data_IF_565044838312
#
_entry.id   IF_565044838312
#
_cell.length_a   1.000
_cell.length_b   1.000
_cell.length_c   1.000
_cell.angle_alpha   90.00
_cell.angle_beta   90.00
_cell.angle_gamma   90.00
#
_symmetry.space_group_name_H-M   'P 1'
#
loop_
_entity.id
_entity.type
_entity.pdbx_description
1 polymer ?
#
# COMPACT_ATOMS: atom_id res chain seq x y z
N UNK A 1 13.40 -15.38 15.85
CA UNK A 1 14.33 -15.14 14.88
C UNK A 1 14.35 -14.42 13.77
N UNK A 2 12.84 -14.10 13.39
CA UNK A 2 12.34 -13.16 12.54
C UNK A 2 12.24 -11.61 12.63
N UNK A 3 11.92 -11.18 14.15
CA UNK A 3 12.11 -9.92 14.57
C UNK A 3 13.32 -9.05 14.88
N UNK A 4 14.31 -10.34 14.66
CA UNK A 4 15.76 -9.33 15.12
C UNK A 4 16.38 -9.53 13.36
N UNK A 5 15.71 -10.22 12.28
CA UNK A 5 16.01 -9.94 11.17
C UNK A 5 16.03 -9.03 10.65
N UNK A 6 14.60 -8.51 10.58
CA UNK A 6 13.67 -7.33 10.41
C UNK A 6 14.32 -5.79 11.07
N UNK A 7 14.59 -6.69 12.21
CA UNK A 7 15.12 -4.75 13.45
C UNK A 7 17.01 -5.10 12.82
N UNK A 8 17.44 -5.67 12.25
CA UNK A 8 19.07 -5.49 11.41
C UNK A 8 18.65 -5.11 10.30
N UNK A 9 17.80 -5.53 9.41
CA UNK A 9 17.32 -5.31 7.96
C UNK A 9 16.91 -3.44 8.22
N UNK A 10 16.17 -2.86 9.25
CA UNK A 10 16.21 -1.25 9.43
C UNK A 10 17.61 -0.68 8.91
N UNK A 11 18.85 -1.39 9.28
CA UNK A 11 19.85 -0.39 9.50
C UNK A 11 20.07 -0.61 7.73
N UNK A 12 19.43 -1.05 6.65
CA UNK A 12 19.79 -0.57 5.58
C UNK A 12 19.15 0.45 4.61
N UNK A 13 18.19 1.02 5.30
CA UNK A 13 17.38 2.18 5.00
C UNK A 13 19.05 3.38 5.02
N UNK A 14 19.58 3.87 6.34
CA UNK A 14 20.49 4.72 6.43
C UNK A 14 21.61 4.53 5.55
N UNK A 15 21.71 2.80 5.39
CA UNK A 15 23.10 2.73 4.51
C UNK A 15 22.89 2.50 2.95
N UNK A 16 21.42 2.80 2.49
CA UNK A 16 21.23 3.17 0.95
C UNK A 16 21.45 4.59 0.88
N UNK A 17 20.95 5.34 1.91
CA UNK A 17 21.21 7.13 2.04
C UNK A 17 22.63 6.94 1.67
N UNK A 18 23.26 6.44 2.64
CA UNK A 18 24.90 6.84 2.80
C UNK A 18 25.48 6.49 1.45
N UNK A 19 25.05 4.83 0.65
CA UNK A 19 25.68 4.81 -0.34
C UNK A 19 25.59 5.89 -1.43
N UNK A 20 23.93 5.92 -1.57
CA UNK A 20 23.36 6.99 -2.55
C UNK A 20 24.36 8.34 -2.75
N UNK A 21 25.03 8.71 -1.35
CA UNK A 21 25.21 10.32 -1.08
C UNK A 21 26.97 10.36 -1.33
N UNK A 22 27.09 9.27 -0.72
CA UNK A 22 29.00 8.85 -0.96
C UNK A 22 30.23 8.05 -1.52
N UNK A 23 29.08 7.41 -2.53
CA UNK A 23 30.17 6.01 -3.42
C UNK A 23 29.38 6.00 -4.76
N UNK A 24 28.51 7.14 -5.52
CA UNK A 24 27.87 7.25 -6.39
C UNK A 24 27.78 5.56 -7.09
N UNK A 25 26.95 4.82 -6.73
CA UNK A 25 26.47 3.76 -6.91
C UNK A 25 26.10 3.70 -8.49
N UNK A 26 25.78 2.28 -9.14
CA UNK A 26 24.98 2.46 -10.32
C UNK A 26 23.75 2.28 -10.10
N UNK A 27 22.77 2.93 -10.92
CA UNK A 27 21.48 3.13 -10.61
C UNK A 27 20.56 1.60 -10.25
N UNK A 28 21.29 0.32 -10.68
CA UNK A 28 20.54 -1.14 -10.83
C UNK A 28 21.06 -1.15 -9.11
N UNK A 29 21.99 -0.74 -8.60
CA UNK A 29 21.76 -1.18 -7.42
C UNK A 29 21.64 -0.37 -6.40
N UNK A 30 21.36 1.19 -6.93
CA UNK A 30 20.22 1.86 -5.60
C UNK A 30 18.71 1.05 -5.61
N UNK A 31 18.44 0.53 -6.60
CA UNK A 31 17.16 0.21 -7.34
C UNK A 31 16.82 -0.32 -5.98
N UNK A 32 18.07 -1.80 -6.14
CA UNK A 32 17.95 -3.41 -5.42
C UNK A 32 17.83 -2.82 -3.98
N UNK A 33 18.51 -1.73 -3.82
CA UNK A 33 18.98 -1.38 -1.92
C UNK A 33 17.51 -1.09 -1.41
N UNK A 34 17.33 0.30 -2.17
CA UNK A 34 15.78 1.21 -1.96
C UNK A 34 14.73 0.09 -1.72
N UNK A 35 14.50 -0.86 -2.84
CA UNK A 35 13.36 -1.64 -2.87
C UNK A 35 13.75 -2.69 -1.28
N UNK A 36 15.17 -3.26 -0.92
CA UNK A 36 15.04 -4.09 -0.10
C UNK A 36 14.95 -3.40 1.52
N UNK A 37 15.37 -2.07 1.33
CA UNK A 37 15.45 -1.01 1.90
C UNK A 37 13.72 -0.79 2.79
N UNK A 38 13.29 -0.65 2.13
CA UNK A 38 11.38 -0.41 1.96
C UNK A 38 10.57 -1.34 2.63
N UNK A 39 11.20 -2.22 2.55
CA UNK A 39 10.10 -4.06 3.10
C UNK A 39 10.38 -3.65 4.81
N UNK A 40 11.43 -3.66 5.06
CA UNK A 40 11.91 -3.46 6.89
C UNK A 40 10.96 -2.17 7.23
N UNK A 41 10.46 -0.82 6.96
CA UNK A 41 10.35 0.36 6.59
C UNK A 41 8.26 0.15 7.00
N UNK A 42 8.36 -0.19 5.72
CA UNK A 42 6.75 -0.61 5.63
C UNK A 42 6.31 -1.49 7.19
N UNK A 43 7.16 -2.50 7.17
CA UNK A 43 6.75 -3.52 8.42
C UNK A 43 7.24 -2.25 9.73
N UNK A 44 8.22 -1.62 9.85
CA UNK A 44 7.88 -0.40 11.15
C UNK A 44 6.69 0.44 11.18
N UNK A 45 6.26 0.66 9.76
CA UNK A 45 5.00 1.66 9.52
C UNK A 45 3.92 1.17 10.18
N UNK A 46 3.59 -0.25 9.72
CA UNK A 46 2.54 -1.31 9.96
C UNK A 46 2.24 -1.25 11.84
N UNK A 47 3.52 -1.55 12.17
CA UNK A 47 3.57 -2.15 13.55
C UNK A 47 3.79 -1.16 14.27
N UNK A 48 4.32 0.34 13.80
CA UNK A 48 3.94 1.18 14.92
C UNK A 48 2.42 1.49 14.76
N UNK A 49 2.09 1.83 13.48
CA UNK A 49 0.17 2.21 13.42
C UNK A 49 -0.11 1.26 14.49
N UNK A 50 0.03 0.18 14.78
CA UNK A 50 -0.93 -1.22 15.09
C UNK A 50 -0.63 -0.38 16.64
N UNK A 51 0.16 -0.14 17.29
CA UNK A 51 0.46 0.37 18.55
C UNK A 51 0.12 1.91 18.94
N UNK A 52 -0.09 2.30 17.80
CA UNK A 52 -0.80 3.85 18.18
C UNK A 52 -2.45 3.66 18.30
N UNK A 53 -2.93 2.76 17.46
CA UNK A 53 -4.68 2.85 17.18
C UNK A 53 -4.55 1.91 18.72
N UNK A 54 -4.07 1.39 19.23
CA UNK A 54 -4.39 0.55 20.70
C UNK A 54 -4.79 1.57 21.68
N UNK A 55 -3.92 2.82 21.69
CA UNK A 55 -3.94 3.85 22.42
C UNK A 55 -5.35 4.66 22.18
N UNK A 56 -5.53 4.50 21.25
CA UNK A 56 -6.58 6.07 20.76
C UNK A 56 -7.70 5.24 20.71
N UNK A 57 -8.28 4.53 21.06
CA UNK A 57 -9.65 3.90 20.72
C UNK A 57 -9.86 3.46 19.19
N UNK A 58 -11.36 2.53 19.33
CA UNK A 58 -11.61 2.34 17.75
C UNK A 58 -11.29 3.30 16.77
N UNK A 59 -12.43 4.66 16.99
CA UNK A 59 -12.43 5.36 16.14
C UNK A 59 -11.13 5.62 15.45
N UNK A 60 -10.12 6.53 16.31
CA UNK A 60 -9.24 7.11 15.89
C UNK A 60 -7.60 5.88 15.24
N UNK A 61 -8.15 5.02 16.18
CA UNK A 61 -7.18 3.32 15.71
C UNK A 61 -7.36 3.27 14.21
N UNK A 62 -8.60 3.08 13.66
CA UNK A 62 -9.23 2.69 12.16
C UNK A 62 -8.38 3.63 11.58
N UNK A 63 -8.72 5.29 11.92
CA UNK A 63 -8.13 6.30 11.02
C UNK A 63 -6.66 5.93 10.90
N UNK A 64 -6.18 5.71 11.94
CA UNK A 64 -4.61 5.60 11.91
C UNK A 64 -3.91 4.52 11.29
N UNK A 65 -4.71 3.46 11.31
CA UNK A 65 -4.51 2.14 10.28
C UNK A 65 -4.65 2.64 8.70
N UNK A 66 -6.08 2.95 9.11
CA UNK A 66 -5.80 2.85 7.30
C UNK A 66 -5.16 4.31 6.87
N UNK A 67 -4.77 5.32 7.30
CA UNK A 67 -3.78 5.81 6.43
C UNK A 67 -2.34 5.87 6.80
N UNK A 68 -1.94 5.38 7.52
CA UNK A 68 -0.44 5.01 8.01
C UNK A 68 -0.40 3.67 7.75
N UNK A 69 -1.12 2.86 7.42
CA UNK A 69 -1.08 1.10 7.05
C UNK A 69 -0.71 1.11 5.77
N UNK A 70 -1.17 1.92 4.90
CA UNK A 70 -1.05 2.22 3.66
C UNK A 70 0.00 3.58 3.14
N UNK A 71 0.62 3.93 3.94
CA UNK A 71 1.58 5.06 4.05
C UNK A 71 2.49 4.76 2.83
N UNK A 72 3.60 3.15 2.60
CA UNK A 72 4.52 3.23 1.67
C UNK A 72 4.03 3.12 0.87
N UNK A 73 2.90 2.67 0.02
CA UNK A 73 2.28 2.38 -0.92
C UNK A 73 2.06 4.44 -1.34
N UNK A 74 1.33 4.96 -0.93
CA UNK A 74 1.03 5.91 -0.68
C UNK A 74 2.50 7.04 -1.12
N UNK A 75 3.20 6.87 -0.08
CA UNK A 75 4.63 7.69 -0.73
C UNK A 75 5.15 7.66 -1.86
N UNK A 76 5.53 6.36 -2.01
CA UNK A 76 6.11 5.67 -3.30
C UNK A 76 5.58 6.48 -4.71
N UNK A 77 4.02 6.52 -4.62
CA UNK A 77 2.79 6.54 -5.73
C UNK A 77 3.37 8.74 -5.71
N UNK A 78 2.97 9.23 -4.51
CA UNK A 78 3.57 10.43 -4.58
C UNK A 78 4.77 11.27 -5.32
N UNK A 79 5.65 10.13 -4.94
CA UNK A 79 7.24 10.14 -5.81
C UNK A 79 7.02 9.97 -7.23
N UNK A 80 6.29 8.86 -7.60
CA UNK A 80 6.11 8.26 -9.04
C UNK A 80 5.44 9.74 -9.18
N UNK A 81 4.17 10.18 -9.10
CA UNK A 81 3.54 11.48 -9.69
C UNK A 81 4.84 13.10 -9.70
N UNK A 82 5.30 13.06 -8.55
CA UNK A 82 6.12 14.28 -8.71
C UNK A 82 7.61 13.89 -10.12
N UNK A 83 7.39 12.78 -10.41
CA UNK A 83 9.05 12.99 -11.10
C UNK A 83 7.49 12.68 -12.62
N UNK A 84 6.77 12.31 -12.74
CA UNK A 84 5.69 13.08 -14.06
C UNK A 84 5.87 10.94 -14.81
N UNK A 85 5.94 10.12 -13.84
CA UNK A 85 5.75 8.84 -14.10
C UNK A 85 3.95 8.06 -13.86
N UNK A 86 2.97 8.54 -14.72
CA UNK A 86 2.04 7.77 -14.10
C UNK A 86 1.68 6.23 -14.17
N UNK A 87 2.53 5.97 -15.33
CA UNK A 87 2.67 4.39 -15.21
C UNK A 87 3.24 3.22 -13.98
N UNK A 88 4.37 4.38 -13.51
CA UNK A 88 4.74 3.65 -12.36
C UNK A 88 3.64 4.08 -11.05
N UNK A 89 2.75 4.78 -10.95
CA UNK A 89 1.74 4.95 -10.23
C UNK A 89 0.46 4.05 -10.64
N UNK A 90 0.19 4.02 -11.90
CA UNK A 90 -0.80 3.11 -12.44
C UNK A 90 -0.57 1.47 -11.94
N UNK A 91 0.77 1.26 -12.50
CA UNK A 91 1.25 0.07 -12.01
C UNK A 91 1.52 -0.35 -10.36
N UNK A 92 1.85 0.20 -9.82
CA UNK A 92 1.99 -0.28 -8.12
C UNK A 92 0.64 -0.17 -7.37
N UNK A 93 -0.18 0.70 -8.03
CA UNK A 93 -1.60 0.61 -7.26
C UNK A 93 -1.97 -0.80 -7.95
N UNK A 94 -2.77 -0.84 -9.17
CA UNK A 94 -3.00 -2.37 -9.75
C UNK A 94 -2.48 -3.37 -9.06
N UNK A 95 -0.97 -3.47 -9.44
CA UNK A 95 -0.05 -4.77 -8.93
C UNK A 95 -0.21 -4.82 -7.57
N UNK A 96 -0.58 -3.90 -6.75
CA UNK A 96 -0.85 -3.91 -5.13
C UNK A 96 -2.42 -4.44 -4.74
N UNK A 97 -3.27 -4.58 -5.44
CA UNK A 97 -4.36 -4.99 -5.60
C UNK A 97 -4.80 -6.18 -6.02
N UNK A 98 -3.79 -6.67 -7.42
CA UNK A 98 -3.46 -7.76 -7.62
C UNK A 98 -2.89 -8.87 -6.85
N UNK A 99 -1.60 -8.56 -6.29
CA UNK A 99 -0.83 -9.04 -5.33
C UNK A 99 -1.18 -9.52 -3.98
N UNK A 100 -2.02 -8.50 -3.29
CA UNK A 100 -3.18 -8.70 -2.10
C UNK A 100 -3.93 -9.84 -2.82
N UNK A 101 -5.11 -10.14 -3.67
CA UNK A 101 -6.22 -10.54 -4.02
C UNK A 101 -5.57 -12.25 -4.52
N UNK A 102 -4.26 -12.29 -5.00
CA UNK A 102 -3.56 -13.29 -5.69
C UNK A 102 -2.97 -14.03 -4.91
N UNK A 103 -1.76 -13.22 -4.82
CA UNK A 103 -0.67 -13.57 -4.29
C UNK A 103 -0.61 -13.92 -2.80
N UNK A 104 -0.97 -12.84 -2.01
CA UNK A 104 -1.09 -12.93 -0.48
C UNK A 104 -2.59 -13.67 -0.08
N UNK A 105 -3.05 -13.28 -0.72
CA UNK A 105 -4.12 -14.54 -0.15
C UNK A 105 -4.00 -16.15 -0.66
N UNK A 106 -2.85 -16.31 -1.89
CA UNK A 106 -2.84 -17.77 -2.31
C UNK A 106 -1.65 -18.15 -1.54
N UNK A 107 -1.03 -17.70 -1.03
CA UNK A 107 0.51 -17.85 -0.45
C UNK A 107 -0.15 -18.06 1.48
N UNK A 108 -0.98 -17.45 1.85
CA UNK A 108 -1.86 -17.50 2.71
C UNK A 108 -2.53 -18.89 3.04
N UNK A 109 -3.28 -18.91 1.75
CA UNK A 109 -4.16 -20.69 1.77
C UNK A 109 -2.94 -21.66 1.92
N UNK A 110 -1.64 -21.46 0.92
CA UNK A 110 -0.90 -22.66 1.31
C UNK A 110 -0.10 -22.66 2.59
N UNK A 111 -0.01 -21.61 3.43
CA UNK A 111 1.22 -21.43 4.52
C UNK A 111 0.12 -21.81 5.48
N UNK A 112 -1.00 -21.84 5.47
CA UNK A 112 -2.19 -22.11 6.69
C UNK A 112 -2.71 -23.48 6.57
N UNK A 113 -3.17 -24.15 7.55
CA UNK A 113 -3.55 -25.24 7.73
C UNK A 113 -4.68 -25.95 6.53
N UNK A 114 -4.36 -27.12 6.13
CA UNK A 114 -5.01 -27.37 5.32
C UNK A 114 -6.91 -27.75 5.94
N UNK A 115 -8.19 -27.33 5.04
CA UNK A 115 -9.01 -27.52 5.59
C UNK A 115 -9.42 -26.18 7.01
N UNK A 116 -9.04 -24.98 7.06
CA UNK A 116 -9.00 -24.20 7.83
C UNK A 116 -9.91 -23.29 7.21
N UNK A 117 -11.28 -23.24 8.49
CA UNK A 117 -12.42 -22.34 8.07
C UNK A 117 -11.98 -20.82 7.75
N UNK A 118 -12.57 -20.19 6.33
CA UNK A 118 -12.88 -19.00 5.70
C UNK A 118 -13.97 -18.42 5.93
N UNK A 119 -13.66 -16.97 6.58
CA UNK A 119 -15.21 -15.93 6.51
C UNK A 119 -15.36 -15.51 5.08
N UNK A 120 -15.96 -16.62 4.47
CA UNK A 120 -16.97 -16.61 2.90
C UNK A 120 -17.34 -14.63 2.75
N UNK A 121 -18.41 -14.80 3.99
CA UNK A 121 -19.24 -13.68 4.00
C UNK A 121 -18.57 -12.13 3.87
N UNK A 122 -16.84 -12.42 4.97
CA UNK A 122 -16.50 -11.05 4.89
C UNK A 122 -15.67 -11.04 3.96
N UNK A 123 -15.18 -11.74 3.09
CA UNK A 123 -13.97 -11.98 2.17
C UNK A 123 -15.35 -11.33 0.36
N UNK A 124 -16.27 -12.06 0.90
CA UNK A 124 -17.30 -11.49 -0.23
C UNK A 124 -17.02 -9.80 -0.45
N UNK A 125 -18.01 -9.39 0.65
CA UNK A 125 -18.25 -7.94 1.03
C UNK A 125 -16.08 -7.31 0.81
N UNK A 126 -15.53 -8.11 0.99
CA UNK A 126 -14.16 -6.83 0.78
C UNK A 126 -13.80 -7.35 -0.89
N UNK A 127 -13.98 -8.30 -1.47
CA UNK A 127 -14.42 -8.73 -3.39
C UNK A 127 -14.99 -7.55 -3.52
N UNK A 128 -16.46 -6.95 -3.12
CA UNK A 128 -17.33 -6.72 -4.29
C UNK A 128 -17.19 -5.16 -3.56
N UNK A 129 -16.62 -4.69 -2.58
CA UNK A 129 -16.05 -3.43 -2.23
C UNK A 129 -14.66 -2.83 -3.48
N UNK A 130 -13.71 -3.45 -3.81
CA UNK A 130 -12.44 -3.53 -4.73
C UNK A 130 -13.61 -3.77 -6.00
N UNK A 131 -14.84 -4.81 -6.50
CA UNK A 131 -15.34 -4.34 -7.31
C UNK A 131 -16.12 -3.28 -7.44
N UNK A 132 -16.85 -2.51 -6.77
CA UNK A 132 -17.27 -0.85 -6.60
C UNK A 132 -15.89 -0.42 -7.15
N UNK A 133 -14.42 -0.29 -6.65
CA UNK A 133 -13.37 0.37 -7.31
C UNK A 133 -13.73 0.06 -8.65
N UNK A 134 -13.53 -0.61 -9.21
CA UNK A 134 -13.15 -0.97 -10.25
C UNK A 134 -14.37 -0.66 -11.83
N UNK A 135 -15.83 -1.01 -11.09
CA UNK A 135 -16.47 -0.22 -11.47
C UNK A 135 -16.53 1.45 -11.85
N UNK A 136 -16.56 1.77 -10.36
CA UNK A 136 -16.12 3.47 -11.05
C UNK A 136 -14.90 4.20 -11.88
N UNK A 137 -14.18 3.26 -11.44
CA UNK A 137 -12.94 3.67 -12.49
C UNK A 137 -13.50 3.74 -14.04
N UNK A 138 -14.20 2.59 -14.33
CA UNK A 138 -14.48 2.30 -15.60
C UNK A 138 -14.64 3.83 -16.68
N UNK A 139 -15.35 4.55 -15.73
CA UNK A 139 -15.59 6.50 -17.19
C UNK A 139 -14.13 6.66 -16.93
N UNK A 140 -13.57 7.37 -16.25
CA UNK A 140 -12.34 7.88 -16.55
C UNK A 140 -11.11 7.10 -17.72
N UNK A 141 -11.47 5.84 -17.22
CA UNK A 141 -10.55 4.28 -18.07
C UNK A 141 -11.28 5.05 -19.43
N UNK A 142 -12.33 4.60 -19.99
CA UNK A 142 -13.27 4.93 -21.18
C UNK A 142 -12.62 5.90 -22.08
N UNK A 143 -12.56 7.59 -20.90
CA UNK A 143 -12.00 8.78 -21.70
C UNK A 143 -10.67 9.04 -21.75
N UNK A 144 -10.05 8.29 -21.24
CA UNK A 144 -8.29 7.97 -21.30
C UNK A 144 -8.51 7.10 -22.25
N UNK A 145 -9.06 6.43 -22.94
CA UNK A 145 -8.94 5.40 -24.15
C UNK A 145 -8.33 6.14 -25.39
N UNK A 146 -8.76 6.97 -25.97
CA UNK A 146 -9.03 7.84 -27.33
C UNK A 146 -7.85 8.54 -26.59
N UNK A 147 -6.99 8.82 -27.59
CA UNK A 147 -5.93 10.33 -27.32
C UNK A 147 -5.04 10.24 -26.33
N UNK A 148 -4.48 11.08 -25.77
CA UNK A 148 -3.52 11.36 -24.17
C UNK A 148 -4.39 11.07 -23.33
N UNK A 149 -3.79 9.54 -22.70
CA UNK A 149 -4.72 9.57 -21.01
C UNK A 149 -4.56 10.43 -19.76
N UNK A 150 -3.51 11.38 -19.95
CA UNK A 150 -3.20 12.32 -19.20
C UNK A 150 -3.73 13.53 -18.94
N UNK A 151 -4.38 13.72 -20.24
CA UNK A 151 -4.84 15.20 -20.58
C UNK A 151 -5.69 15.68 -19.59
N UNK A 152 -5.68 16.78 -19.75
CA UNK A 152 -6.63 17.64 -18.31
C UNK A 152 -7.75 17.40 -18.08
N UNK A 153 -8.80 16.86 -19.34
CA UNK A 153 -9.80 16.44 -19.23
C UNK A 153 -10.68 15.08 -18.71
N UNK A 154 -9.62 14.00 -18.38
CA UNK A 154 -9.01 12.87 -17.90
C UNK A 154 -9.42 12.98 -16.58
N UNK A 155 -8.01 14.00 -16.17
CA UNK A 155 -7.73 14.22 -14.62
C UNK A 155 -9.13 15.34 -13.88
N UNK A 156 -10.24 15.81 -14.57
CA UNK A 156 -11.04 16.45 -14.39
C UNK A 156 -12.28 15.51 -13.88
N UNK A 157 -12.64 14.41 -14.95
CA UNK A 157 -13.24 13.64 -14.56
C UNK A 157 -12.96 12.60 -13.61
N UNK A 158 -11.63 12.36 -12.94
CA UNK A 158 -11.58 11.23 -12.32
C UNK A 158 -11.78 11.92 -11.18
N UNK A 159 -11.53 13.55 -11.15
CA UNK A 159 -12.17 13.42 -9.58
C UNK A 159 -13.14 13.56 -8.85
N UNK A 160 -14.52 13.37 -9.41
CA UNK A 160 -15.89 13.26 -8.42
C UNK A 160 -15.93 11.89 -8.23
N UNK A 161 -15.21 10.95 -9.30
CA UNK A 161 -15.13 9.44 -8.93
C UNK A 161 -13.94 9.19 -7.79
N UNK A 162 -13.14 9.73 -7.55
CA UNK A 162 -12.51 10.07 -6.49
C UNK A 162 -12.85 10.25 -5.56
N UNK A 163 -13.51 11.64 -5.09
CA UNK A 163 -14.15 11.64 -4.14
C UNK A 163 -15.84 10.92 -3.90
N UNK A 164 -16.30 10.09 -4.45
CA UNK A 164 -16.99 9.39 -5.02
C UNK A 164 -16.44 7.58 -3.77
N UNK A 165 -14.99 7.22 -4.35
CA UNK A 165 -14.57 6.47 -3.93
C UNK A 165 -14.47 6.69 -2.19
N UNK A 166 -13.48 7.75 -1.72
CA UNK A 166 -13.25 8.18 -0.72
C UNK A 166 -14.50 8.62 0.48
N UNK A 167 -15.52 8.73 0.27
CA UNK A 167 -16.88 8.65 0.72
C UNK A 167 -17.59 7.35 1.24
N UNK A 168 -16.99 6.23 -0.48
CA UNK A 168 -17.37 5.15 0.42
C UNK A 168 -16.75 4.95 0.90
N UNK A 169 -15.37 4.56 1.01
CA UNK A 169 -14.42 4.06 1.82
C UNK A 169 -14.58 4.46 3.41
N UNK A 170 -14.81 5.84 3.27
CA UNK A 170 -15.32 6.46 4.96
C UNK A 170 -16.67 6.19 5.42
N UNK A 171 -17.69 5.82 4.71
CA UNK A 171 -18.99 5.15 4.74
C UNK A 171 -18.81 3.46 5.23
N UNK A 172 -18.00 2.71 4.81
CA UNK A 172 -17.40 1.11 5.57
C UNK A 172 -17.41 1.68 6.43
N UNK A 173 -16.15 2.34 6.92
CA UNK A 173 -15.18 2.48 7.84
C UNK A 173 -16.19 2.98 9.10
N UNK A 174 -16.60 4.06 8.85
CA UNK A 174 -17.64 4.51 9.54
C UNK A 174 -18.59 3.64 10.18
N UNK A 175 -18.73 2.61 9.68
CA UNK A 175 -20.20 1.71 9.94
C UNK A 175 -19.31 0.71 11.00
N UNK A 176 -18.27 0.52 10.41
CA UNK A 176 -17.81 -0.76 10.81
C UNK A 176 -16.78 -0.24 12.47
N UNK A 177 -16.72 1.02 12.49
CA UNK A 177 -16.39 1.36 13.50
C UNK A 177 -17.87 1.02 14.69
N UNK A 178 -18.96 1.87 14.08
CA UNK A 178 -19.77 1.61 15.20
C UNK A 178 -20.33 0.72 15.25
N UNK A 179 -20.13 -0.87 14.65
CA UNK A 179 -20.62 -1.89 14.98
C UNK A 179 -19.72 -2.52 15.65
N UNK A 180 -18.58 -2.02 15.91
CA UNK A 180 -17.38 -2.49 16.87
C UNK A 180 -17.10 -1.71 18.14
N UNK A 181 -17.52 -0.68 18.19
CA UNK A 181 -17.63 0.24 19.51
C UNK A 181 -17.76 -0.21 20.55
N UNK A 182 -18.96 -1.25 20.85
CA UNK A 182 -19.17 -2.37 21.96
C UNK A 182 -18.72 -3.29 22.14
N UNK A 183 -17.56 -3.65 21.29
CA UNK A 183 -16.51 -4.97 21.80
C UNK A 183 -15.12 -4.36 22.37
N UNK A 184 -14.45 -3.70 21.95
CA UNK A 184 -13.23 -2.86 22.37
C UNK A 184 -13.37 -1.74 23.65
N UNK A 185 -13.10 -2.40 24.55
CA UNK A 185 -12.85 -2.28 26.26
C UNK A 185 -11.93 -2.86 26.60
N UNK A 186 -10.77 -3.47 25.80
CA UNK A 186 -9.68 -4.01 26.29
C UNK A 186 -8.59 -2.52 26.26
N UNK A 187 -7.68 -2.27 27.35
CA UNK A 187 -7.19 -1.47 27.29
C UNK A 187 -5.73 -1.64 26.60
N UNK A 188 -4.59 -0.99 26.35
CA UNK A 188 -3.47 -1.86 25.57
C UNK A 188 -3.13 -3.29 25.91
N UNK A 189 -2.47 -3.97 25.44
CA UNK A 189 -2.18 -5.39 25.09
C UNK A 189 -0.70 -5.22 25.99
N UNK A 190 -0.91 -6.23 27.12
CA UNK A 190 0.75 -6.13 27.82
C UNK A 190 2.11 -6.24 27.02
N UNK A 191 2.85 -5.58 26.67
CA UNK A 191 4.07 -5.21 25.91
C UNK A 191 3.36 -4.26 25.07
N UNK A 192 2.27 -3.74 24.41
CA UNK A 192 2.17 -2.01 23.49
C UNK A 192 3.21 -1.39 23.68
N UNK A 193 3.64 -0.53 22.99
CA UNK A 193 4.63 0.74 22.91
C UNK A 193 3.35 1.70 23.51
N UNK A 194 4.51 2.54 24.37
CA UNK A 194 3.65 3.97 25.05
C UNK A 194 3.20 4.64 23.19
N UNK A 195 2.37 5.43 23.49
CA UNK A 195 1.81 6.02 22.39
C UNK A 195 2.44 7.42 22.04
N UNK A 196 3.28 8.08 22.39
CA UNK A 196 4.96 8.44 21.99
C UNK A 196 5.71 8.13 21.31
N UNK A 197 6.17 7.21 21.86
CA UNK A 197 6.65 6.11 21.36
C UNK A 197 6.52 5.31 19.77
N UNK A 198 5.18 5.27 19.78
CA UNK A 198 4.78 4.75 18.75
C UNK A 198 4.66 5.74 17.46
N UNK A 199 4.34 6.95 17.99
CA UNK A 199 4.41 8.40 17.01
C UNK A 199 5.31 8.86 16.95
N UNK A 200 6.70 8.18 17.40
CA UNK A 200 8.00 8.64 16.79
C UNK A 200 8.35 7.81 15.95
N UNK A 201 8.71 6.87 16.23
CA UNK A 201 8.92 5.23 15.30
C UNK A 201 8.37 5.24 14.04
N UNK A 202 6.89 5.98 14.21
CA UNK A 202 6.12 6.07 12.79
C UNK A 202 6.48 7.10 11.97
N UNK A 203 7.04 8.52 12.78
CA UNK A 203 7.46 9.89 12.14
C UNK A 203 8.48 9.56 11.45
N UNK A 204 9.39 8.92 12.57
CA UNK A 204 11.15 8.50 11.67
C UNK A 204 11.19 7.12 10.40
N UNK A 205 10.13 7.02 10.38
CA UNK A 205 10.07 5.34 9.50
C UNK A 205 9.37 6.13 8.39
N UNK A 206 8.30 6.92 8.90
CA UNK A 206 7.84 7.65 7.37
C UNK A 206 8.71 8.35 6.70
N UNK A 207 9.80 9.34 7.66
CA UNK A 207 10.72 10.01 6.84
C UNK A 207 11.46 8.72 6.09
N UNK A 208 12.51 8.07 6.81
CA UNK A 208 13.33 7.50 6.26
C UNK A 208 12.65 6.74 4.71
N UNK A 209 11.43 6.00 4.64
CA UNK A 209 10.85 5.68 3.37
C UNK A 209 10.80 6.74 2.68
N UNK A 210 10.33 7.95 3.09
CA UNK A 210 10.17 8.95 1.82
C UNK A 210 11.65 9.05 0.98
N UNK A 211 12.24 9.58 1.77
CA UNK A 211 13.83 9.30 1.14
C UNK A 211 14.51 8.12 0.29
N UNK A 212 13.85 6.77 0.66
CA UNK A 212 14.07 5.71 -0.19
C UNK A 212 13.50 5.62 -1.16
N UNK A 213 11.84 6.02 -0.83
CA UNK A 213 10.98 6.19 -2.23
C UNK A 213 11.83 7.23 -3.06
N UNK A 214 12.22 8.13 -3.16
CA UNK A 214 12.57 9.06 -3.86
C UNK A 214 14.10 8.42 -4.81
N UNK A 215 15.03 7.70 -4.30
CA UNK A 215 16.28 6.95 -4.79
C UNK A 215 15.23 6.34 -5.10
N UNK A 216 14.55 5.04 -5.03
CA UNK A 216 13.81 4.26 -5.96
C UNK A 216 13.19 4.40 -7.02
N UNK A 217 12.40 5.49 -6.89
CA UNK A 217 11.42 6.09 -7.98
C UNK A 217 12.52 6.72 -9.28
N UNK A 218 13.56 7.10 -8.75
CA UNK A 218 14.96 7.82 -9.94
C UNK A 218 15.65 6.83 -10.15
N UNK A 219 15.84 5.77 -9.79
CA UNK A 219 16.47 4.36 -10.10
C UNK A 219 15.82 3.55 -10.90
N UNK A 220 14.51 3.91 -11.11
CA UNK A 220 13.88 2.42 -11.45
C UNK A 220 14.02 2.40 -13.48
N UNK A 221 13.79 3.62 -13.82
CA UNK A 221 14.05 3.57 -15.41
C UNK A 221 15.45 2.83 -15.47
N UNK A 222 16.32 3.18 -15.37
CA UNK A 222 17.58 2.10 -15.35
C UNK A 222 17.59 1.17 -15.09
N UNK A 223 17.11 0.40 -14.00
CA UNK A 223 16.69 -0.89 -13.74
C UNK A 223 15.54 -1.58 -14.64
N UNK A 224 15.03 -0.83 -15.10
CA UNK A 224 13.79 -1.26 -15.70
C UNK A 224 14.79 -2.16 -17.47
N UNK A 225 15.53 -0.45 -17.89
CA UNK A 225 16.18 -1.40 -19.07
C UNK A 225 17.48 -2.04 -18.75
N UNK A 226 18.56 -2.00 -17.96
CA UNK A 226 18.95 -3.33 -17.61
C UNK A 226 18.26 -4.72 -17.40
N UNK A 227 17.53 -4.74 -16.67
CA UNK A 227 16.69 -6.45 -17.17
C UNK A 227 15.93 -6.15 -18.21
N UNK A 228 15.93 -5.40 -18.75
CA UNK A 228 14.93 -5.52 -20.39
C UNK A 228 13.09 -5.92 -20.36
N UNK A 229 12.46 -5.44 -19.07
CA UNK A 229 11.13 -5.14 -18.62
C UNK A 229 10.94 -3.37 -18.58
N UNK A 230 9.64 -3.55 -18.71
CA UNK A 230 8.73 -2.35 -18.55
C UNK A 230 8.72 -1.74 -17.18
N UNK A 231 8.93 0.17 -17.10
CA UNK A 231 8.63 0.65 -15.60
C UNK A 231 7.25 -0.07 -15.09
N UNK A 232 6.30 0.50 -15.96
CA UNK A 232 4.87 -0.75 -15.69
C UNK A 232 5.11 -2.01 -15.15
N UNK A 233 5.86 -2.99 -15.02
CA UNK A 233 5.63 -4.38 -15.36
C UNK A 233 6.56 -4.49 -13.85
N UNK A 234 7.79 -3.93 -13.53
CA UNK A 234 8.39 -3.41 -12.46
C UNK A 234 7.79 -2.75 -10.98
N UNK A 235 6.81 -1.73 -11.41
CA UNK A 235 6.03 -1.12 -10.46
C UNK A 235 5.16 -2.51 -10.33
N UNK A 236 3.96 -2.81 -10.92
CA UNK A 236 3.15 -3.44 -10.98
C UNK A 236 3.54 -5.10 -9.76
N UNK A 237 4.60 -5.11 -9.99
CA UNK A 237 5.45 -6.66 -9.68
C UNK A 237 5.89 -6.09 -8.43
N UNK A 238 7.30 -5.44 -8.26
CA UNK A 238 8.33 -5.30 -7.37
C UNK A 238 7.95 -4.10 -6.54
N UNK A 239 7.49 -2.97 -7.48
CA UNK A 239 7.25 -1.91 -5.98
C UNK A 239 6.17 -2.34 -5.63
N UNK A 240 5.06 -2.56 -5.99
CA UNK A 240 3.30 -3.43 -5.31
C UNK A 240 3.91 -4.21 -4.29
N UNK A 241 4.69 -4.96 -4.23
CA UNK A 241 5.02 -6.06 -3.15
C UNK A 241 6.36 -5.28 -2.28
N UNK A 242 7.22 -4.73 -2.87
CA UNK A 242 7.82 -3.69 -1.24
C UNK A 242 6.76 -2.79 -0.61
N UNK A 243 5.92 -2.59 -1.24
CA UNK A 243 5.42 -1.32 -0.60
C UNK A 243 4.00 -2.05 0.57
N UNK A 244 4.04 -3.53 0.18
CA UNK A 244 2.79 -3.79 1.28
C UNK A 244 3.84 -5.22 1.90
N UNK A 245 4.71 -4.98 2.06
CA UNK A 245 5.53 -6.04 2.20
C UNK A 245 5.75 -6.52 3.58
N UNK A 246 4.92 -5.48 4.51
CA UNK A 246 4.29 -5.54 5.80
C UNK A 246 3.33 -6.58 6.07
N UNK A 247 2.38 -6.05 5.09
CA UNK A 247 1.04 -6.36 5.53
C UNK A 247 0.89 -7.94 4.49
N UNK A 248 1.78 -8.38 4.11
CA UNK A 248 1.82 -9.74 3.23
C UNK A 248 2.72 -10.47 4.09
N UNK A 249 3.82 -10.09 5.29
CA UNK A 249 4.53 -10.81 5.99
C UNK A 249 3.54 -11.29 7.11
N UNK A 250 2.59 -10.19 7.43
CA UNK A 250 1.55 -10.22 8.63
C UNK A 250 0.97 -11.30 8.18
N UNK A 251 0.33 -11.42 7.26
CA UNK A 251 -0.80 -12.42 7.00
C UNK A 251 -0.30 -13.58 6.85
N UNK A 252 0.91 -14.15 6.47
CA UNK A 252 1.51 -15.10 6.15
C UNK A 252 1.98 -15.68 7.58
N UNK A 253 2.15 -15.32 8.27
CA UNK A 253 2.41 -15.46 9.95
C UNK A 253 1.31 -15.92 10.32
N UNK A 254 0.11 -15.01 10.36
CA UNK A 254 -0.80 -15.53 10.77
C UNK A 254 -1.96 -16.57 10.51
N UNK A 255 -1.44 -16.49 9.00
CA UNK A 255 -1.80 -18.17 8.75
C UNK A 255 -1.32 -19.29 8.85
N UNK A 256 -0.21 -19.48 8.72
CA UNK A 256 0.56 -20.18 9.48
C UNK A 256 0.24 -20.89 10.90
N UNK A 257 0.11 -19.98 11.91
CA UNK A 257 -0.55 -19.63 13.38
C UNK A 257 -2.35 -20.55 13.29
N UNK A 258 -2.46 -20.61 12.19
CA UNK A 258 -4.04 -21.47 12.14
C UNK A 258 -5.02 -20.15 11.67
N UNK A 259 -4.42 -19.03 12.39
CA UNK A 259 -6.14 -18.49 12.47
C UNK A 259 -5.90 -17.43 10.66
N UNK A 260 -6.91 -18.72 9.60
CA UNK A 260 -7.00 -18.25 8.54
C UNK A 260 -8.13 -17.59 8.09
N UNK A 261 -9.17 -17.21 9.13
CA UNK A 261 -10.24 -16.01 8.74
C UNK A 261 -9.28 -14.52 8.87
N UNK A 262 -8.84 -14.60 9.89
CA UNK A 262 -8.10 -13.01 9.76
C UNK A 262 -6.86 -13.11 9.01
N UNK A 263 -5.94 -13.99 8.36
CA UNK A 263 -5.25 -14.20 7.74
C UNK A 263 -5.93 -13.67 6.24
N UNK A 264 -6.56 -14.40 5.78
CA UNK A 264 -7.45 -13.94 4.42
C UNK A 264 -8.34 -12.87 4.55
N UNK A 265 -8.84 -12.25 5.78
CA UNK A 265 -9.40 -11.09 5.56
C UNK A 265 -8.60 -9.78 5.48
N UNK A 266 -7.03 -9.76 5.79
CA UNK A 266 -6.16 -8.93 5.95
C UNK A 266 -5.93 -8.85 4.48
N UNK A 267 -5.66 -10.08 4.07
CA UNK A 267 -5.47 -10.07 2.44
C UNK A 267 -6.10 -9.72 1.98
N UNK A 268 -7.55 -9.61 1.74
CA UNK A 268 -8.52 -9.15 0.89
C UNK A 268 -8.86 -7.49 1.32
N UNK A 269 -9.01 -7.38 2.13
CA UNK A 269 -9.13 -6.13 2.58
C UNK A 269 -8.06 -5.37 2.44
N UNK A 270 -7.22 -5.33 2.34
CA UNK A 270 -5.89 -4.68 1.64
C UNK A 270 -6.26 -4.18 0.56
N UNK A 271 -6.57 -5.16 -0.75
CA UNK A 271 -6.98 -4.69 -1.53
C UNK A 271 -8.30 -3.34 -1.83
N UNK A 272 -9.27 -4.02 -0.89
CA UNK A 272 -10.08 -2.75 -0.70
C UNK A 272 -9.93 -1.69 -0.28
N UNK A 273 -8.71 -0.88 0.52
CA UNK A 273 -8.35 -0.06 0.89
C UNK A 273 -7.56 0.77 -0.20
N UNK A 274 -6.81 -0.65 -0.54
CA UNK A 274 -6.04 0.34 -1.97
C UNK A 274 -6.85 0.94 -3.56
N UNK A 275 -7.90 0.23 -3.48
CA UNK A 275 -9.06 0.44 -4.54
C UNK A 275 -9.81 1.44 -4.02
N UNK A 276 -10.46 1.60 -2.69
CA UNK A 276 -11.20 2.83 -2.31
C UNK A 276 -10.56 4.21 -1.29
N UNK A 277 -9.37 4.42 -1.30
CA UNK A 277 -8.12 5.06 -0.20
C UNK A 277 -7.28 5.28 -0.97
N UNK A 278 -6.55 4.44 -1.11
CA UNK A 278 -5.26 4.93 -1.68
C UNK A 278 -5.11 5.86 -3.36
N UNK A 279 -5.49 4.72 -4.22
CA UNK A 279 -5.92 4.82 -5.39
C UNK A 279 -6.82 6.53 -5.88
N UNK A 280 -7.84 6.73 -5.09
CA UNK A 280 -8.02 7.99 -5.21
C UNK A 280 -7.64 9.36 -4.08
N UNK A 281 -7.02 8.76 -3.05
CA UNK A 281 -6.34 9.61 -2.47
C UNK A 281 -4.65 10.09 -2.84
N UNK A 282 -4.70 9.05 -3.96
CA UNK A 282 -3.38 9.72 -5.06
C UNK A 282 -3.53 10.63 -5.77
N UNK A 283 -5.02 10.28 -6.80
CA UNK A 283 -5.24 10.94 -7.22
C UNK A 283 -6.02 12.26 -7.19
N UNK A 284 -6.18 12.54 -5.77
CA UNK A 284 -6.68 14.05 -5.50
C UNK A 284 -5.25 15.11 -4.77
N UNK A 285 -4.21 13.78 -4.34
CA UNK A 285 -3.46 14.69 -3.89
C UNK A 285 -2.58 14.86 -4.82
N UNK A 286 -2.30 14.60 -6.23
CA UNK A 286 -1.61 14.31 -7.78
C UNK A 286 -1.99 15.74 -7.92
N UNK A 287 -2.86 16.40 -7.42
CA UNK A 287 -3.52 18.17 -7.88
C UNK A 287 -2.92 19.12 -7.15
N UNK A 288 -2.15 18.51 -6.34
CA UNK A 288 -1.04 19.31 -5.25
C UNK A 288 0.68 19.45 -6.20
N UNK A 289 0.81 18.84 -7.72
CA UNK A 289 1.92 18.88 -8.13
C UNK A 289 1.84 19.41 -9.30
N UNK A 290 2.42 19.41 -9.95
CA UNK A 290 2.75 20.23 -11.49
C UNK A 290 2.20 19.17 -12.67
N UNK A 291 2.09 17.75 -12.17
CA UNK A 291 1.56 16.60 -13.55
C UNK A 291 0.47 16.01 -12.22
N UNK A 292 -0.81 16.41 -12.43
CA UNK A 292 -1.68 15.66 -11.85
C UNK A 292 -2.26 14.38 -12.40
N UNK A 293 -2.44 13.40 -11.88
CA UNK A 293 -2.67 12.29 -12.10
C UNK A 293 -4.20 11.92 -12.36
N UNK A 294 -4.03 11.34 -14.06
CA UNK A 294 -5.64 10.85 -14.31
C UNK A 294 -5.69 9.39 -14.20
N UNK A 295 -7.02 8.80 -13.26
CA UNK A 295 -7.25 7.61 -13.39
C UNK A 295 -7.94 6.72 -14.34
N UNK A 296 -6.92 6.91 -15.58
CA UNK A 296 -7.22 6.28 -16.74
C UNK A 296 -5.87 4.68 -16.87
N UNK A 297 -6.47 4.08 -16.08
CA UNK A 297 -5.86 2.89 -16.26
C UNK A 297 -5.95 2.21 -17.38
N UNK A 298 -4.80 1.91 -18.26
CA UNK A 298 -4.93 0.65 -19.32
C UNK A 298 -6.00 -0.17 -19.15
N UNK A 299 -6.49 -1.05 -20.06
CA UNK A 299 -7.69 -2.54 -19.74
C UNK A 299 -6.61 -3.57 -19.27
N UNK A 300 -5.77 -3.71 -19.70
CA UNK A 300 -4.90 -4.41 -18.76
C UNK A 300 -4.41 -3.88 -17.04
N UNK A 301 -4.80 -2.96 -16.63
CA UNK A 301 -4.37 -2.59 -15.69
C UNK A 301 -5.78 -2.74 -14.60
N UNK A 302 -7.04 -3.05 -15.39
CA UNK A 302 -7.86 -3.21 -14.38
C UNK A 302 -8.57 -4.89 -13.89
N UNK A 303 -7.57 -5.50 -14.10
CA UNK A 303 -7.77 -7.11 -14.08
C UNK A 303 -8.36 -7.28 -12.10
#
# INVERSE_FOLDING_TARGET
MGRRILWASLSLAPATVAVDLALEPGKVTLFLLAALSLIPLAWLIGEATEHAAEHTGAGIGGFLNASFGNAPELIIALFAVNENLPQVVRGSLSGSVISNLLLVFGVTQLAGPDGAPIDRRSLLVQVALVGIGVAALSAPVALGYTGDPDRHGVVVASIPVAVVLLLVYLGVVGRNLRRHHQLQREGPSAGSWSLPGSLAVLAVATVATAFVSEILVHSLDAFARAVGLSEFFIAAVIVAIVGNAAEHGGAVVIAHNGKMRLASEIAISSSAQVALLVVPAVMLLSLLFAHPLALSFRWIELV
#
